data_IF_123424762424
#
_entry.id   IF_123424762424
#
_cell.length_a   1.000
_cell.length_b   1.000
_cell.length_c   1.000
_cell.angle_alpha   90.00
_cell.angle_beta   90.00
_cell.angle_gamma   90.00
#
_symmetry.space_group_name_H-M   'P 1'
#
loop_
_entity.id
_entity.type
_entity.pdbx_description
1 polymer ?
#
# COMPACT_ATOMS: atom_id res chain seq x y z
N UNK A 1 32.92 -32.39 -26.56
CA UNK A 1 34.10 -31.69 -27.06
C UNK A 1 33.58 -30.48 -25.61
N UNK A 2 34.86 -30.46 -25.07
CA UNK A 2 34.71 -29.59 -24.19
C UNK A 2 35.47 -28.14 -23.88
N UNK A 3 34.74 -27.03 -23.64
CA UNK A 3 35.52 -25.59 -24.33
C UNK A 3 36.53 -25.33 -23.19
N UNK A 4 38.03 -25.09 -23.68
CA UNK A 4 39.22 -24.86 -22.84
C UNK A 4 39.14 -23.35 -23.14
N UNK A 5 38.74 -23.04 -21.10
CA UNK A 5 39.07 -22.09 -20.85
C UNK A 5 40.52 -21.23 -21.15
N UNK A 6 41.05 -20.02 -21.87
CA UNK A 6 42.07 -19.60 -21.95
C UNK A 6 42.54 -18.31 -20.33
N UNK A 7 43.06 -18.60 -19.68
CA UNK A 7 43.82 -17.92 -18.77
C UNK A 7 44.42 -16.41 -19.11
N UNK A 8 43.50 -15.70 -18.86
CA UNK A 8 43.77 -14.22 -19.01
C UNK A 8 43.35 -12.52 -18.44
N UNK A 9 43.85 -11.36 -18.43
CA UNK A 9 43.00 -10.51 -17.58
C UNK A 9 41.85 -9.92 -18.14
N UNK A 10 41.03 -10.27 -17.02
CA UNK A 10 39.53 -10.05 -17.40
C UNK A 10 39.77 -8.55 -18.12
N UNK A 11 38.82 -8.36 -19.77
CA UNK A 11 38.88 -7.54 -20.34
C UNK A 11 37.67 -6.63 -19.42
N UNK A 12 37.67 -4.99 -19.40
CA UNK A 12 36.69 -4.25 -18.53
C UNK A 12 35.57 -4.84 -20.01
N UNK A 13 34.65 -4.37 -18.92
CA UNK A 13 33.11 -4.56 -20.35
C UNK A 13 32.89 -3.43 -20.87
N UNK A 14 32.84 -3.19 -22.43
CA UNK A 14 32.65 -2.25 -22.98
C UNK A 14 31.25 -1.12 -22.51
N UNK A 15 31.28 0.29 -22.79
CA UNK A 15 30.71 0.75 -22.36
C UNK A 15 29.22 0.75 -22.92
N UNK A 16 28.38 0.37 -22.62
CA UNK A 16 26.97 -0.10 -23.02
C UNK A 16 26.47 1.89 -22.89
N UNK A 17 25.64 1.90 -24.37
CA UNK A 17 25.13 3.18 -24.39
C UNK A 17 23.93 3.06 -23.33
N UNK A 18 23.87 4.10 -22.05
CA UNK A 18 22.54 3.57 -20.81
C UNK A 18 21.45 3.41 -21.21
N UNK A 19 21.09 2.72 -20.49
CA UNK A 19 19.37 1.86 -20.81
C UNK A 19 18.59 3.74 -20.63
N UNK A 20 17.40 3.53 -21.45
CA UNK A 20 16.48 4.27 -21.34
C UNK A 20 16.21 4.92 -19.81
N UNK A 21 16.46 5.85 -19.37
CA UNK A 21 16.75 5.97 -17.96
C UNK A 21 14.95 5.90 -18.08
N UNK A 22 14.20 5.53 -16.76
CA UNK A 22 12.96 5.91 -16.40
C UNK A 22 12.69 6.59 -16.05
N UNK A 23 13.95 7.71 -15.15
CA UNK A 23 13.55 8.75 -14.33
C UNK A 23 12.54 9.87 -15.52
N UNK A 24 11.22 9.82 -14.50
CA UNK A 24 10.23 11.15 -15.41
C UNK A 24 11.30 12.34 -15.02
N UNK A 25 10.94 13.26 -15.54
CA UNK A 25 11.32 14.61 -15.15
C UNK A 25 10.26 14.97 -14.17
N UNK A 26 10.71 16.08 -13.15
CA UNK A 26 10.21 16.67 -12.81
C UNK A 26 8.73 17.43 -12.95
N UNK A 27 7.85 17.01 -12.63
CA UNK A 27 6.34 17.67 -13.22
C UNK A 27 6.97 19.44 -12.91
N UNK A 28 6.39 19.51 -13.91
CA UNK A 28 6.11 21.48 -13.93
C UNK A 28 5.37 22.22 -12.56
N UNK A 29 5.81 23.11 -12.28
CA UNK A 29 4.79 23.71 -11.49
C UNK A 29 2.89 24.15 -12.07
N UNK A 30 3.01 23.90 -13.32
CA UNK A 30 2.01 24.67 -13.74
C UNK A 30 0.95 22.69 -13.88
N UNK A 31 1.77 21.21 -13.66
CA UNK A 31 0.88 20.50 -13.81
C UNK A 31 0.38 20.05 -12.72
N UNK A 32 0.95 20.91 -11.67
CA UNK A 32 0.06 20.24 -10.57
C UNK A 32 -0.67 21.23 -9.25
N UNK A 33 -2.49 21.03 -9.76
CA UNK A 33 -2.97 21.80 -9.45
C UNK A 33 -3.42 21.19 -8.08
N UNK A 34 -2.91 21.93 -7.03
CA UNK A 34 -3.47 21.75 -5.53
C UNK A 34 -4.92 22.60 -5.28
N UNK A 35 -5.74 21.34 -5.47
CA UNK A 35 -7.08 22.03 -4.64
C UNK A 35 -6.61 22.18 -3.12
N UNK A 36 -6.39 23.21 -3.05
CA UNK A 36 -7.17 23.64 -1.43
C UNK A 36 -8.16 23.35 -1.23
N UNK A 37 -8.86 22.54 -0.24
CA UNK A 37 -10.57 22.12 0.35
C UNK A 37 -10.40 23.50 0.96
N UNK A 38 -11.21 24.45 0.76
CA UNK A 38 -11.82 25.37 1.88
C UNK A 38 -13.06 24.63 2.56
N UNK A 39 -12.37 24.00 3.29
CA UNK A 39 -13.65 23.35 4.46
C UNK A 39 -12.67 23.23 5.57
N UNK A 40 -13.71 23.52 6.88
CA UNK A 40 -13.18 23.67 7.95
C UNK A 40 -12.77 22.68 8.85
N UNK A 41 -12.10 22.03 8.87
CA UNK A 41 -11.66 20.94 9.76
C UNK A 41 -9.97 20.45 9.16
N UNK A 42 -8.98 20.44 10.36
CA UNK A 42 -7.73 20.22 9.95
C UNK A 42 -6.98 20.83 9.50
N UNK A 43 -5.75 21.11 9.95
CA UNK A 43 -4.49 21.82 8.65
C UNK A 43 -4.14 20.60 8.24
N UNK A 44 -3.74 20.42 6.70
CA UNK A 44 -3.07 19.62 6.63
C UNK A 44 -1.74 19.45 6.72
N UNK A 45 -1.14 18.68 7.84
CA UNK A 45 -0.04 18.62 8.17
C UNK A 45 0.61 18.02 6.89
N UNK A 46 1.28 18.44 6.48
CA UNK A 46 2.78 18.06 5.74
C UNK A 46 3.13 16.31 6.64
N UNK A 47 2.72 15.31 5.68
CA UNK A 47 3.80 14.21 7.08
C UNK A 47 4.86 14.40 6.24
N UNK A 48 5.83 14.88 7.36
CA UNK A 48 7.12 14.84 7.24
C UNK A 48 7.81 13.04 7.37
N UNK A 49 8.43 12.92 6.29
CA UNK A 49 8.95 11.72 5.95
C UNK A 49 10.34 11.78 6.79
N UNK A 50 10.34 11.05 8.34
CA UNK A 50 11.46 10.75 8.89
C UNK A 50 12.48 9.35 8.56
N UNK A 51 13.75 9.67 8.10
CA UNK A 51 14.82 7.97 8.11
C UNK A 51 14.56 7.27 9.72
N UNK A 52 13.95 7.84 10.45
CA UNK A 52 14.14 7.28 12.13
C UNK A 52 12.29 6.83 12.33
N UNK A 53 11.56 7.14 11.33
CA UNK A 53 10.17 6.41 11.59
C UNK A 53 10.34 5.01 11.26
N UNK A 54 9.84 4.04 11.97
CA UNK A 54 9.63 2.81 12.01
C UNK A 54 8.67 2.26 10.88
N UNK A 55 9.36 1.87 9.77
CA UNK A 55 8.09 1.27 8.57
C UNK A 55 7.11 0.75 9.59
N UNK A 56 5.68 0.97 9.29
CA UNK A 56 5.10 0.76 10.04
C UNK A 56 5.05 -0.90 8.61
N UNK A 57 4.41 -2.23 8.77
CA UNK A 57 5.02 -3.14 7.75
C UNK A 57 3.43 -3.45 7.65
N UNK A 58 2.96 -3.85 6.28
CA UNK A 58 2.38 -3.59 5.47
C UNK A 58 1.12 -4.92 6.34
N UNK A 59 0.00 -4.15 6.27
CA UNK A 59 -1.42 -4.86 7.29
C UNK A 59 -0.98 -6.28 5.78
N UNK A 60 -1.08 -7.49 7.27
CA UNK A 60 -1.28 -8.62 6.97
C UNK A 60 -2.65 -8.61 5.56
N UNK A 61 -2.18 -9.10 3.96
CA UNK A 61 -3.50 -9.11 3.39
C UNK A 61 -4.51 -10.10 3.39
N UNK A 62 -4.45 -10.73 4.80
CA UNK A 62 -6.11 -11.28 5.30
C UNK A 62 -6.37 -10.88 5.81
N UNK A 63 -6.22 -9.29 6.18
CA UNK A 63 -6.88 -8.39 7.16
C UNK A 63 -8.12 -7.66 6.96
N UNK A 64 -8.34 -7.98 5.30
CA UNK A 64 -9.41 -7.55 5.01
C UNK A 64 -10.85 -8.64 4.83
N UNK A 65 -10.53 -9.87 4.35
CA UNK A 65 -10.64 -10.63 4.32
C UNK A 65 -11.27 -11.22 6.02
N UNK A 66 -10.64 -11.20 7.21
CA UNK A 66 -10.56 -11.33 8.65
C UNK A 66 -11.87 -10.32 8.59
N UNK A 67 -11.75 -8.53 8.53
CA UNK A 67 -12.58 -7.84 8.91
C UNK A 67 -13.86 -8.62 8.15
N UNK A 68 -13.96 -8.68 6.98
CA UNK A 68 -15.17 -9.16 6.04
C UNK A 68 -16.12 -10.36 6.86
N UNK A 69 -15.32 -11.09 7.32
CA UNK A 69 -15.53 -12.38 8.16
C UNK A 69 -16.11 -12.44 8.96
N UNK A 70 -15.64 -11.00 10.04
CA UNK A 70 -16.32 -10.72 11.41
C UNK A 70 -17.72 -10.11 11.52
N UNK A 71 -17.33 -9.08 10.50
CA UNK A 71 -18.31 -8.09 10.32
C UNK A 71 -20.31 -9.45 9.85
N UNK A 72 -19.92 -10.58 8.83
CA UNK A 72 -20.54 -10.93 8.66
C UNK A 72 -21.27 -12.02 10.10
N UNK A 73 -20.36 -12.09 10.83
CA UNK A 73 -20.49 -12.92 12.07
C UNK A 73 -21.80 -12.09 13.07
N UNK A 74 -21.03 -10.79 13.24
CA UNK A 74 -21.66 -9.52 14.45
C UNK A 74 -23.41 -9.19 13.51
N UNK A 75 -23.40 -9.20 12.64
CA UNK A 75 -24.82 -9.39 11.69
C UNK A 75 -25.62 -10.64 11.97
N UNK A 76 -25.15 -11.65 11.94
CA UNK A 76 -25.98 -12.76 12.38
C UNK A 76 -26.28 -12.69 13.93
N UNK A 77 -25.07 -11.97 14.37
CA UNK A 77 -25.53 -12.60 16.44
C UNK A 77 -26.55 -11.10 16.24
N UNK A 78 -26.44 -10.13 15.78
CA UNK A 78 -27.55 -9.13 16.30
C UNK A 78 -28.69 -9.78 15.55
N UNK A 79 -29.26 -10.28 14.72
CA UNK A 79 -30.08 -11.15 14.02
C UNK A 79 -31.01 -11.74 15.04
N UNK A 80 -30.02 -13.21 15.63
CA UNK A 80 -29.88 -13.71 16.51
C UNK A 80 -30.35 -13.43 17.84
N UNK A 81 -30.29 -12.24 18.10
CA UNK A 81 -30.27 -11.36 19.36
C UNK A 81 -31.93 -11.03 19.55
N UNK A 82 -31.88 -10.23 18.35
CA UNK A 82 -33.18 -9.52 17.66
C UNK A 82 -34.30 -10.45 17.56
N UNK A 83 -34.13 -11.69 17.35
CA UNK A 83 -34.95 -13.09 16.84
C UNK A 83 -35.76 -12.84 18.66
N UNK A 84 -34.68 -13.69 19.23
CA UNK A 84 -34.90 -14.02 20.57
C UNK A 84 -35.46 -13.06 21.76
N UNK A 85 -35.32 -11.70 21.89
CA UNK A 85 -36.12 -10.45 22.18
C UNK A 85 -37.00 -10.58 21.96
N UNK A 86 -37.54 -10.46 20.31
CA UNK A 86 -38.73 -10.76 19.60
C UNK A 86 -39.79 -11.93 20.56
N UNK A 87 -39.41 -13.02 20.46
CA UNK A 87 -39.81 -14.30 20.95
C UNK A 87 -39.87 -14.18 22.76
N UNK A 88 -39.32 -13.62 22.98
CA UNK A 88 -39.15 -13.58 24.80
C UNK A 88 -40.03 -11.94 25.25
N UNK A 89 -40.90 -11.76 24.17
CA UNK A 89 -41.53 -10.12 24.66
C UNK A 89 -42.72 -10.49 24.37
N UNK A 90 -43.54 -11.80 23.88
CA UNK A 90 -44.60 -12.04 23.44
C UNK A 90 -45.21 -12.74 25.34
N UNK A 91 -46.58 -12.00 26.00
CA UNK A 91 -47.12 -13.02 27.00
C UNK A 91 -48.18 -14.11 26.56
#
# INVERSE_FOLDING_TARGET
MIPKLKKGSPRPPQPQPGPRSYTQGRASKAEVTIKRGNEKGNPITATEFSSQIVPQPFLDPSIMERRIAAEKQWAADKEKIEKQTAMSSQP
#
